data_IF_761452597838
#
_entry.id   IF_761452597838
#
_cell.length_a   1.000
_cell.length_b   1.000
_cell.length_c   1.000
_cell.angle_alpha   90.00
_cell.angle_beta   90.00
_cell.angle_gamma   90.00
#
_symmetry.space_group_name_H-M   'P 1'
#
loop_
_entity.id
_entity.type
_entity.pdbx_description
1 polymer ?
#
# COMPACT_ATOMS: atom_id res chain seq x y z
N UNK A 1 5.10 12.75 -13.82
CA UNK A 1 6.28 12.00 -13.59
C UNK A 1 7.78 12.63 -12.86
N UNK A 2 7.45 12.73 -11.18
CA UNK A 2 7.75 12.86 -10.02
C UNK A 2 9.25 12.56 -10.06
N UNK A 3 9.21 10.90 -10.24
CA UNK A 3 10.02 10.41 -9.73
C UNK A 3 11.64 10.14 -10.89
N UNK A 4 11.06 10.57 -12.11
CA UNK A 4 12.48 10.82 -12.94
C UNK A 4 13.16 11.97 -12.40
N UNK A 5 12.22 12.96 -12.72
CA UNK A 5 13.12 14.40 -11.93
C UNK A 5 13.88 14.57 -11.00
N UNK A 6 13.30 13.96 -9.94
CA UNK A 6 14.26 14.04 -8.39
C UNK A 6 15.44 12.87 -8.65
N UNK A 7 15.29 11.62 -10.02
CA UNK A 7 16.41 10.85 -10.04
C UNK A 7 17.46 11.61 -10.55
N UNK A 8 16.95 12.52 -11.68
CA UNK A 8 18.15 13.34 -12.78
C UNK A 8 18.72 14.74 -11.68
N UNK A 9 17.75 14.96 -10.79
CA UNK A 9 18.47 16.35 -9.64
C UNK A 9 19.57 15.33 -9.02
N UNK A 10 19.06 14.29 -7.99
CA UNK A 10 20.26 13.63 -7.66
C UNK A 10 21.41 13.13 -8.13
N UNK A 11 21.64 12.99 -10.02
CA UNK A 11 22.93 12.66 -10.25
C UNK A 11 23.53 14.07 -10.59
N UNK A 12 22.52 14.73 -10.91
CA UNK A 12 23.71 16.13 -11.12
C UNK A 12 23.78 16.88 -10.07
N UNK A 13 23.47 16.35 -8.41
CA UNK A 13 23.58 16.99 -7.55
C UNK A 13 24.66 15.96 -6.92
N UNK A 14 25.63 14.94 -8.13
CA UNK A 14 26.66 13.95 -7.26
C UNK A 14 26.23 13.21 -6.27
N UNK A 15 25.00 12.84 -5.88
CA UNK A 15 24.11 12.06 -4.91
C UNK A 15 24.00 11.14 -5.79
N UNK A 16 23.69 10.79 -6.39
CA UNK A 16 23.41 9.66 -7.14
C UNK A 16 24.07 9.31 -8.73
N UNK A 17 24.39 8.18 -8.43
CA UNK A 17 24.69 7.68 -10.61
C UNK A 17 23.53 7.84 -11.38
N UNK A 18 23.74 8.18 -12.93
CA UNK A 18 23.01 8.48 -13.68
C UNK A 18 22.09 7.78 -13.67
N UNK A 19 20.44 7.60 -13.86
CA UNK A 19 19.26 7.66 -13.55
C UNK A 19 19.30 6.49 -14.57
N UNK A 20 19.18 5.02 -15.02
CA UNK A 20 18.72 3.85 -15.53
C UNK A 20 17.59 3.53 -15.12
N UNK A 21 16.65 3.25 -16.67
CA UNK A 21 15.63 2.69 -16.83
C UNK A 21 15.31 1.59 -16.22
N UNK A 22 14.36 1.08 -15.64
CA UNK A 22 13.43 0.06 -14.73
C UNK A 22 13.55 -1.29 -15.89
N UNK A 23 14.14 -2.46 -15.85
CA UNK A 23 13.78 -3.45 -16.20
C UNK A 23 12.32 -4.14 -15.97
N UNK A 24 12.26 -4.51 -17.08
CA UNK A 24 10.80 -5.43 -16.58
C UNK A 24 10.52 -6.26 -15.71
N UNK A 25 11.36 -7.06 -15.45
CA UNK A 25 11.39 -8.26 -14.32
C UNK A 25 11.28 -7.40 -12.82
N UNK A 26 11.78 -5.85 -12.63
CA UNK A 26 11.63 -4.98 -11.38
C UNK A 26 9.88 -4.91 -11.34
N UNK A 27 9.80 -4.95 -9.91
CA UNK A 27 8.65 -4.38 -9.36
C UNK A 27 7.54 -3.82 -10.42
N UNK A 28 6.69 -4.15 -11.15
CA UNK A 28 5.94 -3.67 -11.97
C UNK A 28 4.25 -2.33 -11.35
N UNK A 29 4.67 -1.41 -11.15
CA UNK A 29 4.33 -0.85 -10.35
C UNK A 29 4.36 0.82 -11.35
N UNK A 30 2.92 1.80 -11.03
CA UNK A 30 2.65 2.81 -11.93
C UNK A 30 1.72 3.32 -10.56
N UNK A 31 2.31 4.57 -10.30
CA UNK A 31 1.80 6.02 -9.59
C UNK A 31 1.18 7.12 -10.26
N UNK A 32 -0.34 7.52 -10.64
CA UNK A 32 -0.84 8.30 -10.66
C UNK A 32 -1.07 9.49 -9.90
N UNK A 33 -0.87 10.64 -10.10
CA UNK A 33 -1.17 11.56 -9.27
C UNK A 33 -3.06 11.87 -9.21
N UNK A 34 -2.99 13.37 -8.76
CA UNK A 34 -4.66 13.62 -8.80
C UNK A 34 -5.34 13.93 -10.25
N UNK A 35 -3.97 14.52 -10.95
CA UNK A 35 -4.33 15.02 -12.11
C UNK A 35 -4.15 14.05 -13.19
N UNK A 36 -3.90 12.24 -12.78
CA UNK A 36 -3.71 11.40 -13.96
C UNK A 36 -4.54 10.52 -13.95
N UNK A 37 -5.39 10.38 -12.83
CA UNK A 37 -6.82 9.81 -12.79
C UNK A 37 -8.06 10.78 -12.72
N UNK A 38 -9.11 9.91 -12.81
CA UNK A 38 -10.80 10.55 -12.04
C UNK A 38 -11.27 8.88 -12.48
N UNK A 39 -12.91 9.55 -11.79
CA UNK A 39 -13.74 8.68 -11.81
C UNK A 39 -15.15 9.38 -12.83
N UNK A 40 -15.55 8.13 -13.69
CA UNK A 40 -16.70 8.48 -14.08
C UNK A 40 -17.68 7.36 -13.92
N UNK A 41 -18.79 7.68 -13.66
CA UNK A 41 -19.64 6.36 -13.28
C UNK A 41 -19.83 5.26 -12.25
N UNK A 42 -18.53 6.09 -11.39
CA UNK A 42 -18.49 4.91 -9.92
C UNK A 42 -17.18 4.54 -10.43
N UNK A 43 -16.69 4.48 -12.08
CA UNK A 43 -15.57 3.74 -12.37
C UNK A 43 -14.36 4.49 -12.41
N UNK A 44 -13.36 3.57 -12.42
CA UNK A 44 -11.54 4.63 -12.28
C UNK A 44 -11.27 4.25 -13.78
N UNK A 45 -10.76 5.32 -14.17
CA UNK A 45 -10.25 5.46 -15.34
C UNK A 45 -8.31 6.38 -14.79
N UNK A 46 -7.69 6.09 -15.59
CA UNK A 46 -6.08 6.09 -15.26
C UNK A 46 -5.77 6.61 -16.63
N UNK A 47 -4.91 7.86 -16.77
CA UNK A 47 -4.68 8.43 -17.57
C UNK A 47 -3.60 7.60 -18.81
N UNK A 48 -3.65 7.71 -20.00
CA UNK A 48 -3.20 6.79 -21.21
C UNK A 48 -3.94 5.78 -21.07
N UNK A 49 -5.45 5.17 -20.55
CA UNK A 49 -5.63 4.20 -20.73
C UNK A 49 -7.07 4.44 -21.18
N UNK A 50 -7.49 3.32 -22.54
CA UNK A 50 -8.51 3.67 -23.11
C UNK A 50 -9.82 3.80 -22.70
N UNK A 51 -9.80 2.90 -21.35
CA UNK A 51 -10.93 2.22 -20.72
C UNK A 51 -11.03 2.24 -19.34
N UNK A 52 -11.98 2.01 -18.47
CA UNK A 52 -11.78 2.25 -17.39
C UNK A 52 -11.09 0.67 -16.53
N UNK A 53 -10.62 0.75 -15.24
CA UNK A 53 -10.40 -0.31 -14.49
C UNK A 53 -11.37 -0.88 -13.93
N UNK A 54 -11.28 -1.58 -14.14
CA UNK A 54 -12.43 -2.98 -13.04
C UNK A 54 -11.39 -3.22 -11.95
N UNK A 55 -11.75 -3.56 -10.59
CA UNK A 55 -11.36 -4.02 -9.42
C UNK A 55 -12.35 -4.23 -8.67
N UNK A 56 -11.67 -5.55 -7.66
CA UNK A 56 -12.63 -5.72 -6.35
C UNK A 56 -12.65 -4.35 -5.22
N UNK A 57 -13.33 -4.39 -4.83
CA UNK A 57 -13.55 -3.72 -3.65
C UNK A 57 -13.41 -4.12 -2.44
N UNK A 58 -12.18 -3.86 -1.17
CA UNK A 58 -12.57 -4.95 0.02
C UNK A 58 -13.62 -3.81 0.90
N UNK A 59 -14.00 -2.64 0.60
CA UNK A 59 -14.73 -2.02 2.04
C UNK A 59 -15.98 -1.61 1.26
N UNK A 60 -17.27 -2.98 1.31
CA UNK A 60 -18.40 -2.23 0.36
C UNK A 60 -19.35 -1.73 0.62
N UNK A 61 -19.20 -0.88 2.43
CA UNK A 61 -20.11 0.54 2.64
C UNK A 61 -19.11 1.68 2.31
N UNK A 62 -18.03 1.69 1.66
CA UNK A 62 -17.46 2.84 0.98
C UNK A 62 -17.21 2.81 -0.15
N UNK A 63 -17.52 3.77 -0.95
CA UNK A 63 -17.62 4.18 -2.37
C UNK A 63 -16.78 4.77 -2.74
N UNK A 64 -15.50 4.43 -3.46
CA UNK A 64 -13.99 4.39 -3.37
C UNK A 64 -13.76 5.91 -4.31
N UNK A 65 -15.09 6.10 -4.88
CA UNK A 65 -15.24 7.47 -5.71
C UNK A 65 -15.51 8.78 -5.26
N UNK A 66 -15.93 8.63 -3.55
CA UNK A 66 -16.53 9.57 -2.66
C UNK A 66 -15.16 10.07 -1.98
N UNK A 67 -14.20 9.11 -1.71
CA UNK A 67 -13.14 8.83 -0.72
C UNK A 67 -11.79 10.62 -1.11
N UNK A 68 -12.06 10.58 -2.05
CA UNK A 68 -11.53 11.94 -2.99
C UNK A 68 -9.66 11.38 -2.49
N UNK A 69 -9.20 10.36 -3.30
CA UNK A 69 -7.48 10.07 -3.06
C UNK A 69 -6.79 11.13 -3.45
N UNK A 70 -5.47 11.23 -3.21
CA UNK A 70 -4.69 12.38 -3.68
C UNK A 70 -3.41 11.42 -4.48
N UNK A 71 -3.91 10.36 -4.70
CA UNK A 71 -2.68 9.70 -5.48
C UNK A 71 -3.89 7.94 -5.73
N UNK A 72 -3.15 7.19 -6.88
CA UNK A 72 -3.85 5.40 -7.37
C UNK A 72 -2.39 5.17 -7.78
N UNK A 73 -2.04 3.85 -7.24
CA UNK A 73 -0.75 3.31 -7.34
C UNK A 73 -1.72 2.02 -7.85
N UNK A 74 -1.32 1.57 -9.21
CA UNK A 74 -1.15 0.15 -9.67
C UNK A 74 0.24 -0.22 -9.22
N UNK A 75 -0.14 -1.76 -8.80
CA UNK A 75 1.03 -2.59 -8.88
C UNK A 75 0.83 -4.29 -9.03
N UNK A 76 1.75 -4.73 -9.49
CA UNK A 76 1.86 -6.00 -9.60
C UNK A 76 2.75 -6.95 -8.86
N UNK A 77 2.01 -7.90 -7.96
CA UNK A 77 2.93 -8.62 -6.88
C UNK A 77 3.72 -9.72 -7.72
N UNK A 78 4.82 -10.18 -6.82
CA UNK A 78 5.53 -11.14 -7.95
C UNK A 78 4.59 -12.39 -8.04
N UNK A 79 3.64 -13.15 -7.37
CA UNK A 79 2.72 -13.77 -7.36
C UNK A 79 1.51 -13.45 -9.27
N UNK A 80 2.01 -12.49 -9.42
CA UNK A 80 1.10 -12.10 -11.05
C UNK A 80 -0.15 -11.72 -10.76
N UNK A 81 -0.30 -11.14 -9.33
CA UNK A 81 -1.61 -10.40 -8.97
C UNK A 81 -1.45 -9.15 -8.94
N UNK A 82 -2.67 -8.02 -9.50
CA UNK A 82 -2.78 -6.41 -9.45
C UNK A 82 -3.52 -6.15 -8.33
N UNK A 83 -3.28 -5.35 -8.01
CA UNK A 83 -4.27 -3.91 -7.02
C UNK A 83 -4.04 -2.61 -7.42
N UNK A 84 -4.92 -2.09 -7.58
CA UNK A 84 -4.93 -0.52 -6.97
C UNK A 84 -5.23 -0.19 -5.65
N UNK A 85 -4.21 0.63 -5.22
CA UNK A 85 -4.06 1.16 -3.96
C UNK A 85 -4.37 2.63 -4.03
N UNK A 86 -5.77 3.63 -3.46
CA UNK A 86 -5.84 4.74 -2.81
C UNK A 86 -5.73 5.34 -2.06
N UNK A 87 -4.74 6.32 -2.08
CA UNK A 87 -3.75 6.91 -1.12
C UNK A 87 -4.97 8.15 -1.01
N UNK A 88 -5.67 8.18 0.30
CA UNK A 88 -6.29 9.28 0.73
C UNK A 88 -5.46 9.69 1.84
N UNK A 89 -6.00 11.40 1.66
CA UNK A 89 -5.18 11.76 2.94
C UNK A 89 -6.44 12.19 4.12
N UNK A 90 -6.35 11.87 5.46
CA UNK A 90 -7.18 11.87 6.48
C UNK A 90 -7.38 13.44 6.73
N UNK A 91 -8.14 14.35 6.99
CA UNK A 91 -8.33 15.36 7.17
C UNK A 91 -8.03 15.69 8.58
N UNK A 92 -8.56 14.99 9.45
CA UNK A 92 -8.71 14.60 10.77
C UNK A 92 -7.78 13.46 11.00
N UNK A 93 -7.15 13.62 12.13
CA UNK A 93 -6.43 11.71 13.07
C UNK A 93 -7.84 11.24 13.75
N UNK A 94 -7.70 10.39 14.15
CA UNK A 94 -8.48 9.92 15.40
C UNK A 94 -8.06 10.63 16.72
N UNK A 95 -9.38 11.22 16.83
CA UNK A 95 -9.67 11.90 17.84
C UNK A 95 -8.75 11.42 19.12
N UNK A 96 -7.81 11.90 19.86
CA UNK A 96 -7.15 11.95 21.26
C UNK A 96 -7.68 11.22 22.00
N UNK A 97 -8.22 9.73 22.18
CA UNK A 97 -8.41 9.52 23.25
C UNK A 97 -7.54 9.97 25.16
N UNK A 98 -8.18 10.26 25.57
CA UNK A 98 -7.31 10.13 27.24
C UNK A 98 -6.53 9.18 27.33
N UNK A 99 -5.08 9.76 27.94
CA UNK A 99 -4.10 8.91 28.50
C UNK A 99 -4.58 8.23 29.58
N UNK A 100 -4.79 7.00 29.52
CA UNK A 100 -4.69 6.06 30.42
C UNK A 100 -3.28 5.83 31.63
N UNK A 101 -2.49 6.28 31.44
CA UNK A 101 -1.51 6.62 32.47
C UNK A 101 -0.75 5.55 32.09
N UNK A 102 -1.47 4.22 31.58
CA UNK A 102 -0.37 3.11 31.40
C UNK A 102 0.29 2.73 30.28
N UNK A 103 1.79 2.15 30.94
CA UNK A 103 2.73 1.71 29.62
C UNK A 103 3.20 0.51 29.41
N UNK A 104 2.77 0.06 28.03
CA UNK A 104 3.39 -1.74 27.87
C UNK A 104 4.40 -1.82 26.94
N UNK A 105 4.92 -2.09 26.73
CA UNK A 105 5.97 -2.42 26.10
C UNK A 105 5.57 -3.68 25.27
N UNK A 106 5.23 -3.89 24.12
CA UNK A 106 5.37 -5.03 23.08
C UNK A 106 6.28 -5.47 22.21
N UNK A 107 6.48 -6.82 22.36
CA UNK A 107 7.54 -7.57 21.60
C UNK A 107 7.22 -8.29 20.49
N UNK A 108 6.90 -8.64 19.63
CA UNK A 108 6.40 -8.83 18.13
C UNK A 108 7.66 -10.22 18.10
N UNK A 109 6.98 -11.86 18.05
CA UNK A 109 7.55 -13.12 17.66
C UNK A 109 6.79 -13.99 16.74
N UNK A 110 7.89 -14.50 16.64
CA UNK A 110 7.32 -16.01 15.54
C UNK A 110 6.70 -16.84 16.14
N UNK A 111 7.13 -16.94 17.52
CA UNK A 111 6.07 -18.42 18.44
C UNK A 111 4.86 -17.94 18.94
N UNK A 112 4.83 -16.57 19.33
CA UNK A 112 4.15 -15.73 19.85
C UNK A 112 3.67 -14.50 18.88
N UNK A 113 2.38 -13.85 18.56
CA UNK A 113 2.33 -12.54 17.86
C UNK A 113 2.85 -11.69 18.54
N UNK A 114 2.46 -11.31 19.70
CA UNK A 114 2.92 -10.16 20.31
C UNK A 114 3.17 -10.90 22.06
N UNK A 115 3.62 -10.70 22.85
CA UNK A 115 4.30 -10.29 24.38
C UNK A 115 4.39 -9.06 24.99
N UNK A 116 3.51 -9.01 25.89
CA UNK A 116 3.07 -7.55 26.35
C UNK A 116 4.00 -7.54 27.89
N UNK A 117 4.72 -6.74 28.32
CA UNK A 117 5.52 -6.46 29.32
C UNK A 117 4.95 -6.93 30.75
N UNK A 118 3.11 -6.86 30.74
CA UNK A 118 2.50 -7.53 31.50
C UNK A 118 2.75 -9.12 32.06
N UNK A 119 2.97 -9.84 31.29
CA UNK A 119 2.98 -10.90 31.03
C UNK A 119 2.24 -11.78 30.06
N UNK A 120 0.86 -10.81 29.72
CA UNK A 120 0.21 -11.41 28.25
C UNK A 120 0.63 -11.80 27.23
N UNK A 121 0.41 -12.91 26.25
CA UNK A 121 1.23 -13.47 25.33
C UNK A 121 -0.49 -13.54 23.98
N UNK A 122 -0.40 -13.04 23.12
CA UNK A 122 -1.10 -13.38 21.91
C UNK A 122 -0.58 -13.77 21.04
N UNK A 123 -1.29 -15.18 20.91
CA UNK A 123 -0.77 -16.18 19.95
C UNK A 123 -0.50 -15.97 18.93
N UNK A 124 0.22 -16.64 18.32
CA UNK A 124 0.44 -16.26 16.80
C UNK A 124 -0.71 -17.39 15.91
N UNK A 125 -1.31 -16.80 14.90
CA UNK A 125 -2.47 -17.29 14.03
C UNK A 125 -2.04 -18.16 12.64
N UNK A 126 -0.69 -18.54 12.78
CA UNK A 126 0.13 -19.03 11.82
C UNK A 126 -0.23 -19.06 10.69
N UNK A 127 -0.53 -18.63 9.89
CA UNK A 127 -1.01 -17.82 8.74
C UNK A 127 -0.02 -18.83 7.50
N UNK A 128 1.27 -18.50 7.44
CA UNK A 128 2.32 -18.81 6.78
C UNK A 128 2.45 -20.41 6.61
N UNK A 129 2.32 -21.22 8.12
CA UNK A 129 2.66 -22.84 8.39
C UNK A 129 1.12 -23.12 7.50
N UNK A 130 -0.17 -22.64 7.70
CA UNK A 130 -1.73 -23.31 7.27
C UNK A 130 -1.59 -22.81 5.56
N UNK A 131 -1.30 -21.64 5.25
CA UNK A 131 -0.91 -21.57 3.44
C UNK A 131 0.30 -22.70 3.14
N UNK A 132 1.29 -22.92 3.70
CA UNK A 132 2.23 -23.93 3.23
C UNK A 132 2.04 -24.99 3.28
N UNK A 133 1.16 -25.39 4.29
CA UNK A 133 0.51 -27.25 4.03
C UNK A 133 -0.81 -27.17 3.21
N UNK A 134 -1.25 -25.92 2.73
CA UNK A 134 -2.26 -26.39 1.67
C UNK A 134 -1.83 -26.22 -0.10
N UNK A 135 -0.44 -25.60 0.32
CA UNK A 135 0.22 -25.33 -1.09
C UNK A 135 1.23 -26.91 -1.63
N UNK A 136 1.61 -27.47 -0.48
CA UNK A 136 2.11 -28.79 -0.11
C UNK A 136 1.42 -30.42 -0.52
N UNK A 137 -0.27 -29.68 -1.09
CA UNK A 137 -1.38 -30.95 -1.20
C UNK A 137 -1.60 -30.61 -2.85
#
# INVERSE_FOLDING_TARGET
MRHQHAAFVNFFAGRAKYPRFKSRHSRQCATYTRSAFGWRDGRLFLAKMDGPIAFVWSWPEVDPATINPAMVTVSRDPDGRWYASLSVEAETGPEPVPATGGQVGVDLGVSDFAVLSTGEKIPNPRHLERKAKNLAR
#
